data_IF_803274940473
#
_entry.id   IF_803274940473
#
_cell.length_a   1.000
_cell.length_b   1.000
_cell.length_c   1.000
_cell.angle_alpha   90.00
_cell.angle_beta   90.00
_cell.angle_gamma   90.00
#
_symmetry.space_group_name_H-M   'P 1'
#
loop_
_entity.id
_entity.type
_entity.pdbx_description
1 polymer ?
#
# COMPACT_ATOMS: atom_id res chain seq x y z
N UNK A 1 3.73 -17.07 -15.47
CA UNK A 1 4.56 -16.87 -14.33
C UNK A 1 3.57 -15.92 -13.72
N UNK A 2 3.65 -16.13 -12.03
CA UNK A 2 3.26 -15.38 -11.93
C UNK A 2 3.76 -14.16 -11.10
N UNK A 3 3.71 -12.89 -11.29
CA UNK A 3 4.20 -11.78 -11.10
C UNK A 3 4.13 -11.39 -9.64
N UNK A 4 5.53 -10.54 -9.23
CA UNK A 4 5.52 -10.45 -7.63
C UNK A 4 6.34 -9.47 -7.80
N UNK A 5 6.05 -9.04 -6.45
CA UNK A 5 6.33 -7.60 -5.86
C UNK A 5 6.69 -7.79 -4.54
N UNK A 6 7.60 -6.49 -4.05
CA UNK A 6 7.88 -5.78 -2.68
C UNK A 6 7.83 -4.65 -2.55
N UNK A 7 7.43 -4.60 -1.49
CA UNK A 7 7.64 -3.07 -0.62
C UNK A 7 8.31 -3.56 0.81
N UNK A 8 9.50 -2.26 1.09
CA UNK A 8 9.96 -2.30 2.56
C UNK A 8 9.31 -0.62 2.83
N UNK A 9 9.07 -0.95 4.23
CA UNK A 9 8.22 -0.05 4.96
C UNK A 9 9.36 0.48 5.90
N UNK A 10 9.56 1.80 6.02
CA UNK A 10 10.49 2.73 7.00
C UNK A 10 9.72 3.59 7.55
N UNK A 11 8.79 3.88 8.57
CA UNK A 11 8.70 5.25 9.11
C UNK A 11 9.58 6.04 9.55
N UNK A 12 9.58 7.09 10.48
CA UNK A 12 10.13 7.91 11.61
C UNK A 12 9.85 7.07 12.95
N UNK A 13 10.61 6.62 13.10
CA UNK A 13 11.10 5.72 14.55
C UNK A 13 11.09 4.37 14.37
N UNK A 14 10.32 3.65 15.05
CA UNK A 14 10.67 2.34 14.87
C UNK A 14 9.72 1.23 14.03
N UNK A 15 8.43 1.92 13.45
CA UNK A 15 7.35 1.61 12.50
C UNK A 15 8.36 1.22 11.58
N UNK A 16 8.38 0.17 11.07
CA UNK A 16 9.23 -1.01 9.83
C UNK A 16 8.29 -2.27 9.58
N UNK A 17 8.54 -2.40 8.06
CA UNK A 17 8.12 -3.78 7.82
C UNK A 17 7.97 -4.62 6.50
N UNK A 18 7.59 -5.46 5.97
CA UNK A 18 8.14 -6.16 4.58
C UNK A 18 6.14 -6.33 3.62
N UNK A 19 5.81 -5.74 3.26
CA UNK A 19 5.10 -6.69 2.58
C UNK A 19 5.00 -7.17 1.09
N UNK A 20 4.34 -8.32 0.51
CA UNK A 20 4.54 -8.87 -0.76
C UNK A 20 3.14 -8.99 -1.30
N UNK A 21 3.22 -8.89 -2.42
CA UNK A 21 2.15 -8.95 -3.61
C UNK A 21 2.33 -9.89 -4.88
N UNK A 22 1.52 -10.55 -4.74
CA UNK A 22 1.65 -11.50 -5.51
C UNK A 22 -0.26 -11.93 -6.35
N UNK A 23 0.31 -11.70 -8.02
CA UNK A 23 -0.76 -11.76 -8.86
C UNK A 23 -0.43 -13.20 -9.72
N UNK A 24 -1.09 -14.17 -9.62
CA UNK A 24 -0.79 -15.49 -11.05
C UNK A 24 -0.71 -14.96 -12.49
N UNK A 25 -1.22 -14.20 -12.59
CA UNK A 25 -1.97 -13.46 -14.15
C UNK A 25 -2.08 -12.21 -14.10
N UNK A 26 -2.62 -11.45 -15.46
CA UNK A 26 -3.29 -9.99 -15.53
C UNK A 26 -4.45 -10.38 -15.25
N UNK A 27 -5.12 -11.28 -15.16
CA UNK A 27 -6.87 -10.92 -14.75
C UNK A 27 -6.93 -11.59 -13.49
N UNK A 28 -6.44 -12.47 -12.36
CA UNK A 28 -6.40 -12.90 -11.03
C UNK A 28 -6.09 -11.17 -10.15
N UNK A 29 -7.07 -11.19 -9.10
CA UNK A 29 -6.41 -10.67 -7.88
C UNK A 29 -5.13 -10.63 -7.51
N UNK A 30 -4.87 -9.25 -6.68
CA UNK A 30 -3.56 -9.36 -6.16
C UNK A 30 -3.71 -10.16 -4.60
N UNK A 31 -2.80 -11.03 -4.37
CA UNK A 31 -2.51 -10.95 -2.88
C UNK A 31 -1.50 -10.26 -2.63
N UNK A 32 -1.69 -10.09 -1.02
CA UNK A 32 -1.04 -9.17 0.08
C UNK A 32 -0.83 -10.21 1.21
N UNK A 33 0.29 -10.39 1.49
CA UNK A 33 0.76 -10.75 2.58
C UNK A 33 2.25 -10.02 3.38
N UNK A 34 2.05 -9.69 4.74
CA UNK A 34 3.39 -9.08 5.06
C UNK A 34 3.37 -9.04 6.28
N UNK A 35 4.16 -8.41 7.41
CA UNK A 35 4.14 -8.11 8.82
C UNK A 35 4.81 -6.26 8.67
N UNK A 36 4.09 -5.87 9.40
CA UNK A 36 4.49 -4.38 10.19
C UNK A 36 4.30 -4.19 11.54
N UNK A 37 5.54 -4.07 11.96
CA UNK A 37 5.89 -3.89 13.64
C UNK A 37 6.07 -2.63 14.02
N UNK A 38 5.85 -2.20 15.07
CA UNK A 38 6.00 -0.99 15.71
C UNK A 38 5.17 -0.28 15.66
N UNK A 39 3.88 -0.25 15.46
CA UNK A 39 2.56 -0.14 15.25
C UNK A 39 1.84 -0.02 16.57
N UNK A 40 1.43 1.74 17.24
CA UNK A 40 0.27 1.37 18.28
C UNK A 40 -0.89 0.26 17.96
N UNK A 41 -1.33 -0.06 19.11
CA UNK A 41 -2.61 -0.98 18.97
C UNK A 41 -3.62 -0.02 18.09
N UNK A 42 -4.39 -0.91 17.49
CA UNK A 42 -5.67 -0.77 16.97
C UNK A 42 -5.49 -0.74 15.37
N UNK A 43 -6.47 -0.06 14.65
CA UNK A 43 -6.38 -0.07 12.85
C UNK A 43 -5.58 0.80 12.65
N UNK A 44 -4.94 0.60 11.40
CA UNK A 44 -4.28 1.34 10.75
C UNK A 44 -4.48 1.62 9.40
N UNK A 45 -4.98 2.78 8.83
CA UNK A 45 -5.00 2.94 7.56
C UNK A 45 -4.06 2.47 6.17
N UNK A 46 -4.14 1.81 5.30
CA UNK A 46 -3.03 1.17 4.41
C UNK A 46 -3.16 1.06 3.05
N UNK A 47 -2.62 2.01 2.17
CA UNK A 47 -3.18 2.57 0.90
C UNK A 47 -1.44 2.93 0.52
N UNK A 48 -2.03 2.71 -1.08
CA UNK A 48 -1.15 2.85 -2.34
C UNK A 48 -0.90 4.25 -2.43
N UNK A 49 -0.18 5.30 -2.75
CA UNK A 49 0.05 6.77 -3.09
C UNK A 49 0.61 6.98 -4.14
N UNK A 50 0.34 7.74 -4.98
CA UNK A 50 0.35 8.47 -6.64
C UNK A 50 1.86 8.23 -6.77
N UNK A 51 2.64 8.49 -5.94
CA UNK A 51 3.98 8.71 -6.37
C UNK A 51 5.16 7.76 -5.45
N UNK A 52 5.89 7.14 -6.36
CA UNK A 52 7.15 6.61 -6.03
C UNK A 52 8.03 7.29 -5.47
N UNK A 53 8.13 8.97 -4.81
CA UNK A 53 9.02 9.54 -4.93
C UNK A 53 8.68 9.52 -2.97
N UNK A 54 9.90 9.23 -2.31
CA UNK A 54 10.29 9.72 -0.83
C UNK A 54 11.63 10.42 -0.47
N UNK A 55 11.85 11.52 -1.81
CA UNK A 55 12.44 12.70 -1.60
C UNK A 55 12.25 13.40 -0.29
N UNK A 56 11.59 13.46 0.16
CA UNK A 56 10.69 14.20 1.22
C UNK A 56 10.14 13.52 2.34
N UNK A 57 10.56 12.02 2.19
CA UNK A 57 9.91 10.94 2.72
C UNK A 57 8.72 10.75 2.28
N UNK A 58 7.73 10.26 3.47
CA UNK A 58 6.43 9.80 2.73
C UNK A 58 5.96 10.89 2.28
N UNK A 59 5.81 12.20 2.78
CA UNK A 59 5.00 13.68 2.08
C UNK A 59 5.60 13.30 0.28
N UNK A 60 6.23 13.42 0.28
CA UNK A 60 6.62 13.66 -1.51
C UNK A 60 5.60 11.94 -1.79
N UNK A 61 5.31 10.92 -1.69
CA UNK A 61 4.28 10.09 -2.18
C UNK A 61 2.67 10.47 -2.68
N UNK A 62 2.71 11.85 -2.48
CA UNK A 62 1.35 12.95 -2.71
C UNK A 62 0.22 11.85 -2.26
N UNK A 63 -0.92 11.65 -3.02
CA UNK A 63 -2.55 11.50 -2.70
C UNK A 63 -2.56 10.36 -2.85
N UNK A 64 -3.49 9.25 -2.12
CA UNK A 64 -3.65 8.15 -2.79
C UNK A 64 -4.08 7.65 -4.18
N UNK A 65 -3.17 6.50 -5.05
CA UNK A 65 -3.81 6.68 -6.26
C UNK A 65 -4.88 6.57 -7.02
N UNK A 66 -5.62 7.77 -7.59
CA UNK A 66 -6.94 7.26 -7.72
C UNK A 66 -6.63 8.01 -9.64
N UNK A 67 -6.45 6.52 -10.58
CA UNK A 67 -6.50 6.98 -11.70
C UNK A 67 -8.28 7.27 -12.37
N UNK A 68 -9.22 7.15 -11.48
CA UNK A 68 -10.77 7.01 -11.94
C UNK A 68 -11.18 8.47 -11.34
N UNK A 69 -10.70 9.30 -10.33
CA UNK A 69 -11.01 10.65 -9.57
C UNK A 69 -12.50 10.10 -9.01
N UNK A 70 -12.20 9.13 -8.10
CA UNK A 70 -13.24 8.65 -6.88
C UNK A 70 -13.36 9.10 -5.80
N UNK A 71 -14.06 9.60 -4.67
CA UNK A 71 -14.02 10.02 -3.70
C UNK A 71 -13.38 8.48 -2.87
N UNK A 72 -12.63 9.04 -1.99
CA UNK A 72 -11.94 7.82 -0.89
C UNK A 72 -12.81 6.87 -0.07
N UNK A 73 -13.11 5.68 -0.23
CA UNK A 73 -13.72 4.40 0.18
C UNK A 73 -12.53 3.25 0.43
N UNK A 74 -13.08 2.38 1.20
CA UNK A 74 -13.10 1.10 1.84
C UNK A 74 -12.63 -0.18 0.36
N UNK A 75 -12.09 -0.91 0.46
CA UNK A 75 -11.70 -1.94 -0.95
C UNK A 75 -12.76 -2.77 -1.02
N UNK A 76 -13.88 -3.01 0.00
CA UNK A 76 -15.31 -3.55 -0.06
C UNK A 76 -16.39 -2.67 -0.51
N UNK A 77 -15.88 -0.90 -0.75
CA UNK A 77 -17.17 -0.11 -1.20
C UNK A 77 -17.39 -0.51 -2.65
N UNK A 78 -18.67 -0.09 -2.65
CA UNK A 78 -19.84 -0.05 -4.31
C UNK A 78 -19.01 0.81 -5.33
N UNK A 79 -18.19 2.13 -4.23
CA UNK A 79 -18.39 3.14 -4.78
C UNK A 79 -16.82 3.64 -5.20
N UNK A 80 -15.77 2.84 -5.39
CA UNK A 80 -14.17 2.53 -5.45
C UNK A 80 -13.58 2.85 -6.27
#
# INVERSE_FOLDING_TARGET
>A
MAMKAVCVLKGAGDTSGTVYFEQENASAPVKLTGEIKGLTPGEHGFHVHAFGDNTNGCISAGPHYNPHNKTHAGPTDADR
#
